data_IF_357631270263
#
_entry.id   IF_357631270263
#
_cell.length_a   1.000
_cell.length_b   1.000
_cell.length_c   1.000
_cell.angle_alpha   90.00
_cell.angle_beta   90.00
_cell.angle_gamma   90.00
#
_symmetry.space_group_name_H-M   'P 1'
#
loop_
_entity.id
_entity.type
_entity.pdbx_description
1 polymer ?
#
# COMPACT_ATOMS: atom_id res chain seq x y z
N UNK A 1 5.28 17.29 -0.55
CA UNK A 1 6.27 16.61 -1.96
C UNK A 1 5.42 14.92 -1.35
N UNK A 2 5.69 13.72 -2.42
CA UNK A 2 5.89 12.19 -1.94
C UNK A 2 6.98 11.92 -0.94
N UNK A 3 6.52 11.14 0.19
CA UNK A 3 7.22 10.45 0.95
C UNK A 3 8.34 9.44 0.28
N UNK A 4 9.55 9.81 0.05
CA UNK A 4 10.64 8.42 -0.23
C UNK A 4 11.18 7.53 1.11
N UNK A 5 11.23 6.71 0.54
CA UNK A 5 11.86 5.55 1.71
C UNK A 5 13.26 5.69 1.17
N UNK A 6 14.11 5.48 2.29
CA UNK A 6 15.19 5.17 2.68
C UNK A 6 15.70 3.91 2.24
N UNK A 7 16.77 3.90 1.20
CA UNK A 7 17.10 3.04 0.54
C UNK A 7 17.25 1.75 1.12
N UNK A 8 17.55 1.74 2.57
CA UNK A 8 17.79 0.66 3.68
C UNK A 8 16.13 0.06 4.05
N UNK A 9 14.88 0.54 3.67
CA UNK A 9 13.52 -0.15 4.04
C UNK A 9 13.37 -1.21 3.05
N UNK A 10 13.93 -1.12 1.78
CA UNK A 10 13.19 -2.08 0.41
C UNK A 10 14.57 -2.98 -0.15
N UNK A 11 13.90 -4.57 -0.04
CA UNK A 11 14.83 -5.15 -1.01
C UNK A 11 14.77 -5.12 -2.23
N UNK A 12 14.21 -4.52 -3.02
CA UNK A 12 14.18 -4.22 -4.32
C UNK A 12 13.54 -3.11 -4.70
N UNK A 13 13.92 -2.95 -6.27
CA UNK A 13 13.41 -1.78 -6.64
C UNK A 13 11.89 -1.62 -6.84
N UNK A 14 11.43 -3.11 -7.00
CA UNK A 14 9.80 -3.07 -6.92
C UNK A 14 9.36 -3.11 -5.78
N UNK A 15 9.63 -3.30 -4.79
CA UNK A 15 9.25 -2.99 -3.25
C UNK A 15 9.04 -1.19 -3.13
N UNK A 16 10.07 -0.36 -3.63
CA UNK A 16 10.17 0.82 -3.76
C UNK A 16 8.74 1.30 -4.40
N UNK A 17 8.51 0.68 -5.72
CA UNK A 17 7.68 1.57 -6.48
C UNK A 17 6.73 0.86 -5.67
N UNK A 18 6.13 0.30 -5.03
CA UNK A 18 4.85 -0.32 -4.63
C UNK A 18 4.68 0.87 -3.75
N UNK A 19 5.59 0.77 -2.71
CA UNK A 19 5.50 1.97 -1.95
C UNK A 19 5.30 3.49 -2.42
N UNK A 20 5.64 3.87 -3.33
CA UNK A 20 5.90 5.24 -4.16
C UNK A 20 4.47 4.98 -4.94
N UNK A 21 3.79 4.19 -5.17
CA UNK A 21 2.67 3.70 -5.64
C UNK A 21 1.30 3.73 -4.39
N UNK A 22 1.76 3.44 -3.86
CA UNK A 22 0.69 3.34 -2.36
C UNK A 22 0.54 5.04 -2.17
N UNK A 23 1.63 5.78 -1.82
CA UNK A 23 1.73 6.84 -1.58
C UNK A 23 0.99 7.86 -2.30
N UNK A 24 1.36 7.76 -3.76
CA UNK A 24 0.82 8.83 -4.92
C UNK A 24 -0.87 8.36 -5.00
N UNK A 25 -1.14 7.51 -4.79
CA UNK A 25 -2.75 6.83 -4.81
C UNK A 25 -2.97 7.74 -3.41
N UNK A 26 -2.42 7.78 -2.50
CA UNK A 26 -3.32 8.22 -1.52
C UNK A 26 -3.14 9.57 -1.47
N UNK A 27 -1.74 10.33 -2.12
CA UNK A 27 -2.19 11.29 -2.11
C UNK A 27 -2.61 12.22 -3.14
N UNK A 28 -3.03 11.49 -4.80
CA UNK A 28 -3.88 11.72 -5.85
C UNK A 28 -4.68 10.57 -6.34
N UNK A 29 -5.64 10.08 -5.50
CA UNK A 29 -6.44 9.31 -6.01
C UNK A 29 -6.74 8.68 -7.58
N UNK A 30 -7.29 10.32 -7.91
CA UNK A 30 -8.06 9.88 -9.31
C UNK A 30 -6.77 10.15 -10.22
N UNK A 31 -5.59 10.03 -9.58
CA UNK A 31 -3.98 10.13 -11.11
C UNK A 31 -4.34 8.03 -10.65
N UNK A 32 -4.96 7.43 -10.34
CA UNK A 32 -4.97 5.88 -10.23
C UNK A 32 -6.16 5.50 -11.77
N UNK A 33 -6.64 6.19 -11.81
CA UNK A 33 -8.19 5.85 -12.76
C UNK A 33 -7.47 5.13 -13.91
N UNK A 34 -6.48 5.78 -14.96
CA UNK A 34 -5.96 5.26 -16.23
C UNK A 34 -5.44 3.76 -15.59
N UNK A 35 -4.56 4.18 -14.99
CA UNK A 35 -4.49 2.16 -14.66
C UNK A 35 -5.28 1.22 -13.96
N UNK A 36 -6.37 1.97 -13.16
CA UNK A 36 -7.67 0.76 -12.90
C UNK A 36 -8.01 0.22 -14.36
N UNK A 37 -8.67 1.58 -15.50
CA UNK A 37 -9.08 0.71 -16.11
C UNK A 37 -8.21 -0.09 -17.34
N UNK A 38 -7.11 0.06 -17.40
CA UNK A 38 -5.84 -0.94 -17.64
C UNK A 38 -6.38 -2.81 -17.00
N UNK A 39 -5.83 -2.48 -15.99
CA UNK A 39 -6.36 -3.48 -14.97
C UNK A 39 -7.65 -4.08 -15.44
N UNK A 40 -9.13 -3.50 -15.31
CA UNK A 40 -9.81 -4.23 -15.84
C UNK A 40 -9.95 -4.88 -17.26
N UNK A 41 -9.35 -4.05 -18.34
CA UNK A 41 -9.15 -4.52 -19.19
C UNK A 41 -8.07 -5.55 -19.76
N UNK A 42 -7.11 -5.79 -18.87
CA UNK A 42 -6.07 -6.17 -19.41
C UNK A 42 -6.06 -7.70 -19.08
N UNK A 43 -6.28 -7.63 -17.56
CA UNK A 43 -6.01 -8.51 -16.54
C UNK A 43 -6.96 -9.48 -16.34
N UNK A 44 -6.37 -11.01 -16.26
CA UNK A 44 -7.27 -12.28 -16.56
C UNK A 44 -8.23 -12.14 -15.32
N UNK A 45 -7.86 -11.90 -14.20
CA UNK A 45 -8.41 -11.82 -13.05
C UNK A 45 -9.80 -11.18 -12.99
N UNK A 46 -9.84 -10.26 -13.72
CA UNK A 46 -11.18 -9.47 -13.92
C UNK A 46 -11.63 -9.60 -15.13
N UNK A 47 -11.28 -10.36 -16.29
CA UNK A 47 -11.81 -10.62 -16.88
C UNK A 47 -12.43 -11.26 -16.68
N UNK A 48 -12.95 -12.91 -16.45
CA UNK A 48 -14.15 -13.65 -15.80
C UNK A 48 -15.15 -13.43 -15.40
N UNK A 49 -15.55 -12.31 -15.32
CA UNK A 49 -17.47 -12.03 -14.64
C UNK A 49 -17.28 -10.39 -13.63
N UNK A 50 -16.37 -10.13 -13.59
CA UNK A 50 -15.85 -9.05 -12.58
C UNK A 50 -15.72 -7.86 -13.34
N UNK A 51 -15.62 -7.63 -13.98
CA UNK A 51 -15.79 -6.24 -14.68
C UNK A 51 -16.71 -5.14 -14.64
N UNK A 52 -17.81 -5.59 -13.27
CA UNK A 52 -19.08 -4.51 -13.09
C UNK A 52 -19.03 -3.16 -12.30
N UNK A 53 -17.90 -3.65 -11.57
CA UNK A 53 -18.36 -2.14 -10.61
C UNK A 53 -16.52 -1.63 -11.20
N UNK A 54 -16.36 -1.50 -12.08
CA UNK A 54 -14.80 -0.19 -12.78
C UNK A 54 -15.28 0.87 -12.82
N UNK A 55 -16.51 1.44 -13.03
CA UNK A 55 -17.28 2.55 -13.05
C UNK A 55 -17.07 2.96 -11.86
N UNK A 56 -18.17 2.06 -10.54
CA UNK A 56 -18.18 2.75 -9.33
C UNK A 56 -16.26 3.14 -8.60
N UNK A 57 -15.55 1.93 -9.02
CA UNK A 57 -14.18 2.42 -8.11
C UNK A 57 -13.93 3.59 -8.91
N UNK A 58 -13.72 3.92 -10.33
CA UNK A 58 -13.79 5.14 -10.82
C UNK A 58 -14.20 6.56 -9.89
N UNK A 59 -15.39 6.52 -10.19
CA UNK A 59 -16.04 7.54 -9.52
C UNK A 59 -15.71 7.42 -8.15
N UNK A 60 -15.45 6.88 -6.98
CA UNK A 60 -15.04 6.57 -5.71
C UNK A 60 -13.62 6.94 -5.75
N UNK A 61 -12.47 6.98 -6.72
CA UNK A 61 -11.26 7.49 -6.67
C UNK A 61 -11.48 9.22 -6.87
N UNK A 62 -12.49 9.57 -7.79
CA UNK A 62 -12.31 10.87 -8.17
C UNK A 62 -13.31 11.45 -6.83
N UNK A 63 -13.59 11.17 -6.12
CA UNK A 63 -14.34 11.58 -4.95
C UNK A 63 -13.81 11.07 -3.86
N UNK A 64 -12.80 10.60 -3.58
CA UNK A 64 -11.79 10.24 -2.71
C UNK A 64 -10.78 11.14 -2.36
N UNK A 65 -10.27 12.09 -1.16
CA UNK A 65 -9.89 13.33 -1.15
C UNK A 65 -7.70 12.65 -1.00
N UNK A 66 -7.44 13.65 -1.08
CA UNK A 66 -5.96 13.73 -0.56
C UNK A 66 -6.01 12.99 0.95
N UNK A 67 -5.29 11.40 0.85
CA UNK A 67 -5.19 10.90 2.62
C UNK A 67 -4.47 11.16 2.63
N UNK A 68 -3.66 10.80 4.34
CA UNK A 68 -2.28 11.03 4.28
C UNK A 68 -0.93 10.03 4.25
N UNK A 69 0.06 10.10 3.94
CA UNK A 69 0.74 9.62 3.25
C UNK A 69 1.30 8.14 4.22
N UNK A 70 1.47 6.98 3.77
CA UNK A 70 1.70 6.12 4.65
C UNK A 70 3.48 6.20 4.74
N UNK A 71 3.98 5.51 6.16
CA UNK A 71 5.33 5.02 6.47
C UNK A 71 5.64 3.30 6.15
N UNK A 72 6.80 3.29 5.97
CA UNK A 72 7.19 1.91 6.38
C UNK A 72 7.10 1.18 7.47
N UNK A 73 6.61 0.58 7.57
CA UNK A 73 7.13 -0.27 9.20
C UNK A 73 8.14 -1.71 8.89
N UNK A 74 9.40 -1.43 9.36
CA UNK A 74 10.37 -2.54 9.37
C UNK A 74 10.01 -3.86 9.68
N UNK A 75 9.07 -4.44 11.04
CA UNK A 75 8.57 -4.80 11.79
C UNK A 75 7.71 -5.51 10.93
N UNK A 76 6.57 -4.80 9.87
CA UNK A 76 5.31 -5.27 9.21
C UNK A 76 6.45 -6.12 7.79
N UNK A 77 7.63 -5.14 6.94
CA UNK A 77 8.14 -5.65 6.17
C UNK A 77 8.81 -6.64 6.30
N UNK A 78 9.57 -7.22 7.53
CA UNK A 78 10.28 -8.45 7.97
C UNK A 78 9.27 -9.79 8.31
N UNK A 79 7.52 -9.20 8.53
CA UNK A 79 7.05 -10.13 9.07
C UNK A 79 6.17 -10.73 7.20
N UNK A 80 6.42 -9.57 6.17
CA UNK A 80 5.74 -10.45 4.65
C UNK A 80 7.10 -11.07 4.09
N UNK A 81 8.45 -10.61 4.25
CA UNK A 81 9.49 -11.23 4.26
C UNK A 81 9.42 -12.73 4.16
N UNK A 82 9.66 -12.95 6.26
CA UNK A 82 9.44 -14.10 6.67
C UNK A 82 8.52 -15.38 6.11
N UNK A 83 7.06 -14.60 5.74
CA UNK A 83 6.31 -15.27 5.25
C UNK A 83 6.17 -15.78 3.99
N UNK A 84 7.03 -14.99 2.99
CA UNK A 84 7.14 -15.24 1.79
C UNK A 84 8.21 -16.46 1.31
N UNK A 85 9.54 -16.13 2.44
CA UNK A 85 10.27 -17.69 2.70
C UNK A 85 9.77 -18.82 2.83
N UNK A 86 8.75 -18.85 4.01
CA UNK A 86 8.47 -19.95 4.27
C UNK A 86 7.15 -20.72 3.11
N UNK A 87 6.61 -19.49 2.58
CA UNK A 87 5.61 -20.02 1.34
C UNK A 87 6.70 -20.45 0.24
N UNK A 88 7.78 -19.76 -0.10
CA UNK A 88 8.53 -20.11 -1.04
C UNK A 88 8.97 -21.80 -1.18
N UNK A 89 9.77 -22.14 0.55
CA UNK A 89 10.17 -22.94 0.52
C UNK A 89 8.97 -24.62 0.58
N UNK A 90 7.53 -24.14 0.62
CA UNK A 90 6.87 -25.37 0.52
C UNK A 90 6.69 -25.87 -0.92
N UNK A 91 7.38 -25.19 -1.65
CA UNK A 91 7.26 -25.33 -3.67
C UNK A 91 5.73 -25.83 -3.80
N UNK A 92 4.56 -25.15 -3.43
CA UNK A 92 3.33 -25.18 -4.08
C UNK A 92 2.94 -24.86 -5.27
N UNK A 93 2.03 -25.69 -6.15
CA UNK A 93 1.68 -25.14 -7.18
C UNK A 93 1.16 -24.31 -7.04
N UNK A 94 0.30 -23.79 -5.91
CA UNK A 94 -0.39 -22.90 -6.30
C UNK A 94 -0.19 -22.14 -4.41
N UNK A 95 0.74 -21.29 -4.48
CA UNK A 95 1.17 -20.72 -3.31
C UNK A 95 -0.04 -20.41 -2.14
N UNK A 96 0.55 -20.62 -0.78
CA UNK A 96 -0.75 -20.28 0.00
C UNK A 96 -0.99 -18.69 0.16
N UNK A 97 -1.83 -17.93 0.08
CA UNK A 97 -2.07 -16.64 0.23
C UNK A 97 -2.24 -16.24 1.75
N UNK A 98 -1.71 -14.85 2.32
CA UNK A 98 -1.74 -14.64 3.63
C UNK A 98 -0.80 -15.22 4.60
N UNK A 99 -0.93 -14.77 5.77
CA UNK A 99 0.13 -15.34 7.08
C UNK A 99 1.07 -14.09 7.45
N UNK A 100 0.93 -12.75 6.73
CA UNK A 100 1.67 -11.76 7.00
C UNK A 100 1.61 -11.48 8.54
N UNK A 101 0.07 -11.19 9.29
CA UNK A 101 -0.33 -10.49 9.93
C UNK A 101 0.25 -11.71 10.96
N UNK A 102 -0.06 -12.94 11.05
CA UNK A 102 0.36 -13.93 11.69
C UNK A 102 1.57 -13.92 12.27
N UNK A 103 2.50 -13.81 11.00
CA UNK A 103 3.88 -12.93 11.12
C UNK A 103 4.66 -12.10 11.99
N UNK A 104 3.58 -11.22 11.66
CA UNK A 104 3.59 -10.16 12.33
C UNK A 104 3.41 -10.13 13.39
N UNK A 105 2.38 -10.41 13.89
CA UNK A 105 1.82 -11.07 15.45
C UNK A 105 3.00 -11.90 16.36
N UNK A 106 3.75 -12.60 15.32
CA UNK A 106 4.68 -13.63 16.05
C UNK A 106 6.00 -12.31 16.47
N UNK A 107 6.42 -11.35 15.96
CA UNK A 107 7.67 -10.51 15.54
C UNK A 107 7.69 -9.12 16.50
N UNK A 108 6.13 -8.92 16.32
CA UNK A 108 5.59 -7.68 17.44
C UNK A 108 5.42 -7.85 18.96
N UNK A 109 4.48 -8.90 19.17
CA UNK A 109 4.07 -9.34 19.92
C UNK A 109 2.54 -8.60 19.81
N UNK A 110 1.78 -9.65 20.45
CA UNK A 110 0.86 -9.10 20.69
C UNK A 110 -0.27 -9.63 19.34
N UNK A 111 -1.53 -9.51 19.93
CA UNK A 111 -3.05 -9.85 18.76
C UNK A 111 -3.27 -8.53 17.86
N UNK A 112 -2.87 -8.33 16.76
CA UNK A 112 -3.33 -7.46 15.54
C UNK A 112 -3.77 -7.42 14.42
N UNK A 113 -4.57 -8.52 14.47
CA UNK A 113 -5.65 -9.00 14.05
C UNK A 113 -6.88 -8.25 13.46
N UNK A 114 -7.50 -7.40 14.40
CA UNK A 114 -8.13 -6.44 14.04
C UNK A 114 -7.98 -4.88 13.47
N UNK A 115 -6.33 -4.63 13.31
CA UNK A 115 -5.99 -3.62 13.20
C UNK A 115 -4.74 -4.01 12.08
N UNK A 116 -4.88 -4.77 11.65
CA UNK A 116 -3.68 -4.99 10.36
C UNK A 116 -4.84 -5.39 8.94
N UNK A 117 -4.75 -5.44 7.77
CA UNK A 117 -5.13 -5.85 6.88
C UNK A 117 -3.88 -6.22 5.80
N UNK A 118 -4.33 -7.42 5.30
CA UNK A 118 -3.48 -8.33 4.94
C UNK A 118 -3.55 -7.98 2.99
N UNK A 119 -2.92 -8.46 1.61
CA UNK A 119 -3.09 -8.66 0.90
C UNK A 119 -1.39 -9.41 0.19
N UNK A 120 -1.92 -10.45 -0.61
CA UNK A 120 -1.05 -11.44 -1.22
C UNK A 120 -1.59 -11.36 -2.49
N UNK A 121 -0.40 -11.41 -3.44
CA UNK A 121 -0.88 -11.68 -5.33
C UNK A 121 0.71 -12.27 -5.45
N UNK A 122 -0.40 -14.02 -5.67
CA UNK A 122 0.49 -14.82 -6.21
C UNK A 122 0.55 -14.54 -8.27
N UNK A 123 2.14 -14.66 -8.33
CA UNK A 123 1.89 -14.68 -9.95
C UNK A 123 1.65 -13.25 -10.43
N UNK A 124 2.24 -12.01 -9.75
CA UNK A 124 1.90 -10.48 -10.54
C UNK A 124 2.68 -10.57 -11.83
N UNK A 125 1.68 -10.96 -12.95
CA UNK A 125 2.67 -10.43 -14.30
C UNK A 125 3.02 -9.27 -14.55
N UNK A 126 2.48 -7.85 -14.06
CA UNK A 126 2.68 -6.82 -14.33
C UNK A 126 4.13 -6.17 -13.86
N UNK A 127 4.86 -5.00 -14.62
CA UNK A 127 6.05 -4.26 -13.85
C UNK A 127 6.03 -3.02 -13.70
N UNK A 128 5.06 -2.74 -13.13
CA UNK A 128 5.23 -1.24 -12.13
C UNK A 128 4.43 -1.74 -11.07
N UNK A 129 4.51 -0.98 -10.28
CA UNK A 129 4.11 -0.65 -8.91
C UNK A 129 2.71 0.09 -8.97
N UNK A 130 2.64 1.03 -9.81
CA UNK A 130 0.99 1.31 -9.67
C UNK A 130 0.25 0.35 -10.44
N UNK A 131 0.23 -0.54 -11.43
CA UNK A 131 -0.35 -1.78 -12.40
C UNK A 131 -0.64 -2.41 -10.83
N UNK A 132 -0.02 -2.89 -10.01
CA UNK A 132 0.06 -3.39 -8.26
C UNK A 132 -0.72 -2.86 -7.91
N UNK A 133 -0.67 -2.11 -7.75
CA UNK A 133 -1.65 -0.75 -6.57
C UNK A 133 -2.95 -0.94 -7.32
N UNK A 134 -3.43 -0.42 -8.84
CA UNK A 134 -3.98 -0.84 -9.49
C UNK A 134 -5.53 -1.90 -9.72
N UNK A 135 -4.65 -2.55 -9.88
CA UNK A 135 -4.98 -4.33 -9.38
C UNK A 135 -5.49 -4.78 -8.33
N UNK A 136 -4.60 -4.86 -7.34
CA UNK A 136 -5.14 -4.87 -5.79
C UNK A 136 -6.40 -4.29 -5.66
N UNK A 137 -6.39 -3.10 -5.87
CA UNK A 137 -7.70 -1.75 -5.78
C UNK A 137 -8.99 -2.42 -6.61
N UNK A 138 -8.74 -2.76 -7.96
CA UNK A 138 -9.98 -3.39 -8.84
C UNK A 138 -10.58 -5.03 -8.40
N UNK A 139 -9.57 -5.74 -7.42
CA UNK A 139 -9.63 -6.50 -6.63
C UNK A 139 -10.62 -6.62 -5.56
N UNK A 140 -10.28 -5.87 -4.85
CA UNK A 140 -10.97 -5.39 -3.38
C UNK A 140 -12.13 -5.05 -4.23
N UNK A 141 -12.57 -4.19 -4.84
CA UNK A 141 -13.83 -3.72 -4.88
C UNK A 141 -14.87 -4.48 -5.63
N UNK A 142 -14.36 -5.22 -6.41
CA UNK A 142 -15.15 -6.40 -7.29
C UNK A 142 -15.89 -7.60 -5.68
N UNK A 143 -14.64 -8.04 -4.74
CA UNK A 143 -14.76 -8.85 -3.17
C UNK A 143 -15.56 -7.86 -2.73
N UNK A 144 -16.01 -6.61 -2.53
CA UNK A 144 -16.35 -5.73 -1.55
C UNK A 144 -18.23 -6.11 -1.96
N UNK A 145 -18.57 -5.82 -0.76
CA UNK A 145 -20.05 -6.16 -0.97
C UNK A 145 -20.38 -5.04 -0.07
N UNK A 146 -20.05 -4.49 0.09
CA UNK A 146 -20.63 -3.45 0.79
C UNK A 146 -21.75 -2.55 0.18
N UNK A 147 -22.76 -2.18 1.44
CA UNK A 147 -23.90 -2.16 0.80
C UNK A 147 -24.45 -0.74 -0.13
N UNK A 148 -24.94 -1.06 -1.54
CA UNK A 148 -25.95 -0.17 -2.16
C UNK A 148 -26.11 1.05 -1.52
N UNK A 149 -25.96 1.76 -0.86
CA UNK A 149 -26.37 2.61 -0.37
C UNK A 149 -25.76 4.15 -0.17
N UNK A 150 -24.79 4.18 -0.67
CA UNK A 150 -24.00 6.08 -0.85
C UNK A 150 -24.25 6.31 -2.19
N UNK A 151 -25.58 6.91 -2.18
CA UNK A 151 -26.28 7.41 -3.43
C UNK A 151 -25.31 7.49 -4.84
N UNK A 152 -25.71 6.80 -5.83
CA UNK A 152 -24.68 6.67 -7.43
C UNK A 152 -25.11 8.46 -7.50
N UNK A 153 -23.92 9.16 -7.64
CA UNK A 153 -23.72 10.20 -8.02
C UNK A 153 -23.59 9.83 -9.82
N UNK A 154 -24.90 10.10 -10.48
CA UNK A 154 -25.00 10.32 -11.68
C UNK A 154 -23.84 10.62 -12.10
N UNK A 155 -23.25 9.83 -13.01
CA UNK A 155 -22.10 9.94 -13.93
C UNK A 155 -22.48 11.04 -14.82
N UNK A 156 -21.89 12.06 -15.15
CA UNK A 156 -21.56 13.29 -15.92
C UNK A 156 -21.14 12.09 -17.13
N UNK A 157 -21.64 12.03 -18.41
CA UNK A 157 -21.47 11.46 -19.77
C UNK A 157 -19.89 12.54 -19.97
N UNK A 158 -18.83 11.61 -19.10
CA UNK A 158 -17.56 11.79 -20.06
C UNK A 158 -17.26 11.30 -21.60
N UNK A 159 -17.54 11.89 -22.47
CA UNK A 159 -17.05 11.67 -24.24
C UNK A 159 -15.88 11.50 -24.31
N UNK A 160 -15.96 10.13 -24.84
CA UNK A 160 -14.64 8.99 -25.02
C UNK A 160 -14.20 9.40 -26.54
N UNK A 161 -13.09 10.38 -26.31
CA UNK A 161 -12.57 10.48 -27.71
C UNK A 161 -11.40 11.51 -26.84
N UNK A 162 -10.28 11.55 -27.02
CA UNK A 162 -8.98 12.49 -26.77
C UNK A 162 -7.84 10.46 -26.91
N UNK A 163 -7.64 11.14 -28.62
CA UNK A 163 -6.35 10.02 -28.80
C UNK A 163 -4.93 10.68 -28.49
N UNK A 164 -4.25 10.18 -27.42
CA UNK A 164 -2.63 10.20 -27.17
C UNK A 164 -2.18 10.13 -28.02
N UNK A 165 -1.53 11.59 -28.83
CA UNK A 165 -0.54 11.86 -29.39
C UNK A 165 0.70 11.69 -28.84
N UNK A 166 1.66 11.38 -29.15
CA UNK A 166 3.30 10.97 -28.64
C UNK A 166 4.27 12.65 -28.24
N UNK A 167 4.70 12.78 -27.28
CA UNK A 167 5.39 14.02 -27.14
C UNK A 167 6.65 13.69 -26.42
N UNK A 168 8.10 13.97 -26.70
CA UNK A 168 8.89 13.53 -25.90
C UNK A 168 9.52 14.55 -25.23
N UNK A 169 9.52 13.42 -23.69
CA UNK A 169 10.09 13.99 -22.58
C UNK A 169 11.71 14.63 -23.08
N UNK A 170 12.00 16.14 -22.63
CA UNK A 170 13.70 16.37 -22.48
C UNK A 170 14.34 16.34 -21.61
N UNK A 171 15.91 15.78 -21.49
CA UNK A 171 16.50 15.44 -20.93
C UNK A 171 17.01 16.03 -20.25
N UNK A 172 17.15 15.87 -18.90
CA UNK A 172 17.65 16.58 -17.86
C UNK A 172 19.60 15.86 -17.69
N UNK A 173 20.26 17.20 -17.57
CA UNK A 173 21.75 17.29 -17.53
C UNK A 173 22.01 16.61 -16.22
N UNK A 174 23.16 15.57 -16.23
CA UNK A 174 23.61 15.34 -14.92
C UNK A 174 24.84 16.57 -14.42
N UNK A 175 25.12 16.78 -12.71
CA UNK A 175 26.57 17.43 -12.33
C UNK A 175 26.48 16.52 -10.64
N UNK A 176 27.50 16.05 -10.72
CA UNK A 176 28.75 15.84 -9.36
C UNK A 176 28.89 16.57 -8.71
N UNK A 177 29.82 16.21 -7.92
CA UNK A 177 30.42 16.77 -6.37
C UNK A 177 29.52 17.51 -5.59
N UNK A 178 29.97 17.01 -4.19
CA UNK A 178 30.75 16.71 -3.74
C UNK A 178 30.97 16.95 -1.91
N UNK A 179 32.13 16.55 -1.26
CA UNK A 179 33.10 16.55 -0.02
C UNK A 179 31.78 16.27 1.50
N UNK A 180 32.41 15.49 2.10
CA UNK A 180 32.46 15.79 3.44
C UNK A 180 33.50 16.10 3.87
N UNK A 181 34.52 16.20 5.13
CA UNK A 181 34.00 15.79 6.31
C UNK A 181 34.42 16.35 7.36
N UNK A 182 33.74 16.39 8.96
CA UNK A 182 34.35 16.80 10.17
C UNK A 182 33.49 16.02 11.31
N UNK A 183 34.05 16.07 12.25
CA UNK A 183 34.05 15.30 13.56
C UNK A 183 33.46 16.35 14.68
N UNK A 184 33.03 15.72 15.71
CA UNK A 184 33.87 16.52 16.76
C UNK A 184 32.35 15.63 17.78
N UNK A 185 32.95 14.79 18.94
CA UNK A 185 33.43 13.96 19.81
C UNK A 185 32.58 15.28 21.62
N UNK A 186 32.03 14.37 21.88
CA UNK A 186 32.42 14.59 23.29
C UNK A 186 31.12 15.26 24.23
N UNK A 187 30.05 14.50 25.27
CA UNK A 187 30.24 14.46 26.56
C UNK A 187 29.01 13.66 27.43
N UNK A 188 29.25 12.87 28.13
CA UNK A 188 28.38 12.21 29.11
C UNK A 188 27.79 12.92 30.71
N UNK A 189 26.65 13.00 31.08
CA UNK A 189 26.37 13.03 32.65
C UNK A 189 24.80 12.60 32.69
N UNK A 190 24.93 11.44 33.22
CA UNK A 190 24.13 10.96 35.09
C UNK A 190 23.00 11.95 35.32
N UNK A 191 21.80 10.88 35.54
CA UNK A 191 21.17 10.99 37.39
C UNK A 191 19.99 12.32 37.45
N UNK A 192 19.41 12.41 38.30
CA UNK A 192 18.36 11.50 38.72
C UNK A 192 16.84 12.58 38.88
N UNK A 193 15.93 11.06 39.04
CA UNK A 193 14.56 11.22 40.12
C UNK A 193 13.45 12.01 40.12
N UNK A 194 12.66 11.56 39.86
CA UNK A 194 11.33 10.98 40.23
C UNK A 194 10.02 12.59 40.12
N UNK A 195 8.78 11.87 39.91
CA UNK A 195 7.81 12.33 40.09
C UNK A 195 6.63 11.99 39.77
N UNK A 196 6.22 11.14 41.08
CA UNK A 196 4.41 10.66 41.45
C UNK A 196 3.57 10.49 40.10
N UNK A 197 3.40 9.21 40.50
CA UNK A 197 1.60 8.88 40.10
C UNK A 197 0.92 9.48 40.39
N UNK A 198 -0.48 9.45 39.03
CA UNK A 198 -1.70 9.48 39.10
C UNK A 198 -2.62 8.73 38.20
N UNK A 199 -3.52 8.12 38.61
CA UNK A 199 -4.26 7.28 38.00
C UNK A 199 -5.02 7.41 36.72
N UNK A 200 -4.76 7.48 35.40
CA UNK A 200 -5.68 8.04 34.20
C UNK A 200 -6.59 6.42 34.36
N UNK A 201 -7.93 6.93 34.80
CA UNK A 201 -9.27 6.13 34.72
C UNK A 201 -10.14 6.77 33.21
N UNK A 202 -9.54 6.20 32.05
CA UNK A 202 -10.67 5.44 31.13
C UNK A 202 -10.04 4.55 29.86
N UNK A 203 -10.71 3.14 30.16
CA UNK A 203 -10.77 2.48 29.35
C UNK A 203 -11.48 3.03 28.34
N UNK A 204 -11.84 3.93 26.88
CA UNK A 204 -12.42 4.02 26.25
C UNK A 204 -12.71 2.47 25.56
N UNK A 205 -13.84 1.99 25.43
CA UNK A 205 -14.25 0.90 24.59
C UNK A 205 -13.84 0.81 22.75
N UNK A 206 -13.27 0.18 23.08
CA UNK A 206 -12.45 -0.61 21.58
C UNK A 206 -13.41 -0.54 21.10
N UNK A 207 -13.57 0.43 19.93
CA UNK A 207 -14.85 0.07 18.71
C UNK A 207 -14.36 -0.85 18.28
N UNK A 208 -15.71 -1.76 17.48
CA UNK A 208 -15.18 -2.67 16.79
C UNK A 208 -14.84 -2.32 15.38
N UNK A 209 -13.53 -2.86 15.21
CA UNK A 209 -13.12 -2.28 14.07
C UNK A 209 -13.96 -2.36 12.72
N UNK A 210 -13.94 -1.39 12.26
CA UNK A 210 -15.16 -0.62 11.31
C UNK A 210 -14.04 -1.26 9.93
N UNK A 211 -15.03 -2.79 9.14
CA UNK A 211 -14.60 -2.89 8.35
C UNK A 211 -13.86 -1.72 7.10
N UNK A 212 -12.65 -1.70 6.55
CA UNK A 212 -12.55 -0.47 5.89
C UNK A 212 -13.54 -0.02 4.63
N UNK A 213 -13.91 1.25 4.41
CA UNK A 213 -14.83 1.54 3.44
C UNK A 213 -14.79 1.11 2.32
N UNK A 214 -13.54 0.27 1.69
CA UNK A 214 -13.89 -0.85 0.36
C UNK A 214 -12.13 -0.64 0.33
N UNK A 215 -10.99 -0.81 0.07
CA UNK A 215 -9.97 -1.12 0.04
C UNK A 215 -8.69 -0.83 1.45
N UNK A 216 -8.12 -1.46 1.97
CA UNK A 216 -7.19 -0.88 3.43
C UNK A 216 -6.57 0.45 2.89
N UNK A 217 -5.90 0.57 1.35
CA UNK A 217 -4.97 1.35 1.22
C UNK A 217 -5.75 2.67 1.15
N UNK A 218 -6.91 2.53 1.19
CA UNK A 218 -7.76 3.82 0.78
C UNK A 218 -8.16 4.28 2.04
N UNK A 219 -7.71 4.03 3.74
CA UNK A 219 -8.27 3.79 4.14
C UNK A 219 -7.62 4.91 5.02
N UNK A 220 -8.15 5.87 6.06
CA UNK A 220 -7.59 7.33 6.55
C UNK A 220 -7.09 6.90 7.88
N UNK A 221 -7.18 5.64 8.13
CA UNK A 221 -6.44 5.22 9.82
C UNK A 221 -5.31 4.22 9.42
N UNK A 222 -4.76 4.23 7.79
CA UNK A 222 -4.05 3.38 7.57
C UNK A 222 -2.70 4.15 7.60
N UNK A 223 -1.36 3.70 8.51
CA UNK A 223 -0.09 4.90 8.71
C UNK A 223 0.76 4.03 8.32
N UNK A 224 0.85 2.91 8.29
CA UNK A 224 1.97 1.70 8.19
C UNK A 224 1.66 0.97 7.03
N UNK A 225 2.55 0.15 6.32
CA UNK A 225 2.67 -0.71 5.33
C UNK A 225 3.89 -1.23 5.55
N UNK A 226 4.21 -2.86 5.23
CA UNK A 226 5.18 -3.88 5.02
C UNK A 226 4.86 -4.47 3.65
N UNK A 227 5.73 -4.23 3.05
CA UNK A 227 5.92 -4.76 1.44
C UNK A 227 7.20 -5.92 1.07
N UNK A 228 7.01 -6.45 0.71
CA UNK A 228 7.82 -7.61 0.39
C UNK A 228 7.65 -8.11 -1.24
N UNK A 229 8.46 -8.07 -2.07
CA UNK A 229 8.37 -9.12 -3.41
C UNK A 229 9.77 -10.11 -3.54
N UNK A 230 9.10 -11.10 -3.69
CA UNK A 230 10.48 -12.07 -4.06
C UNK A 230 9.63 -12.88 -5.08
N UNK A 231 10.57 -13.17 -6.46
CA UNK A 231 10.18 -13.58 -7.36
C UNK A 231 10.34 -15.19 -7.06
N UNK A 232 9.43 -15.93 -7.55
CA UNK A 232 9.58 -17.50 -7.13
C UNK A 232 10.53 -17.69 -8.29
N UNK A 233 11.32 -18.11 -7.88
CA UNK A 233 12.38 -19.29 -9.09
C UNK A 233 11.51 -20.52 -9.90
N UNK A 234 11.57 -19.41 -11.27
CA UNK A 234 10.59 -20.03 -12.26
C UNK A 234 10.86 -22.16 -12.36
#
# INVERSE_FOLDING_TARGET
GLIQPWSSSYENDFEKQIFMAINLCRFDPKSFVPYVRQAYKDHVLLKAGSGKKMNDLIAKLQATPSLKQVTFDEQASEAVRENNKAVIAKAEAKPTKGGNIAKYNEIKGGDNTSSCAEFTFPQFEGTTGQQFIALQLALDFEDFEGAEKDAAAKPAALDATAELADAPIPAQPATEAGSAPDKSTGSEVKTDAAAKDKPAKAAAAAGKPTKPSYSPILDDDVQFVGICNKVHPK
#
